data_IF_540579517615
#
_entry.id   IF_540579517615
#
_cell.length_a   1.000
_cell.length_b   1.000
_cell.length_c   1.000
_cell.angle_alpha   90.00
_cell.angle_beta   90.00
_cell.angle_gamma   90.00
#
_symmetry.space_group_name_H-M   'P 1'
#
loop_
_entity.id
_entity.type
_entity.pdbx_description
1 polymer ?
#
# COMPACT_ATOMS: atom_id res chain seq x y z
N UNK A 1 2.00 22.29 -7.77
CA UNK A 1 0.93 21.62 -7.37
C UNK A 1 0.72 20.47 -6.83
N UNK A 2 -0.13 19.80 -6.15
CA UNK A 2 -0.02 18.85 -5.40
C UNK A 2 -1.61 17.76 -6.50
N UNK A 3 -0.67 16.82 -6.42
CA UNK A 3 -1.87 15.88 -7.60
C UNK A 3 -2.05 14.73 -6.94
N UNK A 4 -1.58 14.31 -5.53
CA UNK A 4 -2.61 13.50 -4.54
C UNK A 4 -1.31 13.21 -2.85
N UNK A 5 -1.92 12.20 -2.36
CA UNK A 5 -1.29 11.94 -1.68
C UNK A 5 -1.09 10.68 -0.93
N UNK A 6 -0.06 10.22 -0.40
CA UNK A 6 0.50 8.91 -0.36
C UNK A 6 0.47 8.22 1.30
N UNK A 7 0.08 6.96 1.37
CA UNK A 7 0.44 6.72 2.37
C UNK A 7 1.64 5.64 2.64
N UNK A 8 2.41 5.29 3.62
CA UNK A 8 3.81 5.09 3.54
C UNK A 8 4.23 3.90 4.96
N UNK A 9 4.95 3.08 4.80
CA UNK A 9 5.69 2.56 5.97
C UNK A 9 4.53 1.84 7.44
N UNK A 10 3.11 2.23 7.08
CA UNK A 10 2.32 1.50 7.41
C UNK A 10 2.29 -0.43 7.35
N UNK A 11 1.38 -1.00 8.29
CA UNK A 11 1.50 -2.55 8.24
C UNK A 11 -0.02 -2.55 7.06
N UNK A 12 0.58 -3.74 6.19
CA UNK A 12 -0.33 -3.68 4.99
C UNK A 12 -1.95 -3.95 5.46
N UNK A 13 -2.26 -4.75 6.68
CA UNK A 13 -3.85 -4.95 7.07
C UNK A 13 -4.33 -3.98 6.63
N UNK A 14 -3.80 -2.73 7.32
CA UNK A 14 -4.37 -1.65 7.55
C UNK A 14 -4.89 -0.56 6.24
N UNK A 15 -4.36 -1.25 4.80
CA UNK A 15 -4.14 -0.18 3.47
C UNK A 15 -5.66 0.25 3.20
N UNK A 16 -6.50 -0.65 3.62
CA UNK A 16 -8.13 -0.66 2.79
C UNK A 16 -8.28 0.88 3.97
N UNK A 17 -8.57 0.16 5.33
CA UNK A 17 -8.96 1.65 5.73
C UNK A 17 -8.06 2.62 5.88
N UNK A 18 -7.31 2.73 5.73
CA UNK A 18 -6.63 3.95 5.20
C UNK A 18 -7.05 4.47 4.18
N UNK A 19 -6.84 3.75 2.79
CA UNK A 19 -7.32 4.53 1.32
C UNK A 19 -8.95 4.73 1.80
N UNK A 20 -9.92 4.43 2.23
CA UNK A 20 -11.29 4.51 2.80
C UNK A 20 -11.44 5.77 3.38
N UNK A 21 -10.47 6.06 4.47
CA UNK A 21 -10.35 7.58 5.06
C UNK A 21 -10.00 8.72 4.38
N UNK A 22 -9.17 8.34 3.32
CA UNK A 22 -8.18 9.59 2.22
C UNK A 22 -10.10 9.51 1.36
N UNK A 23 -10.74 8.45 0.92
CA UNK A 23 -12.08 8.85 0.11
C UNK A 23 -13.00 9.97 0.78
N UNK A 24 -13.22 9.29 2.16
CA UNK A 24 -13.82 10.32 2.61
C UNK A 24 -14.18 11.26 2.96
N UNK A 25 -12.67 11.66 2.73
CA UNK A 25 -11.99 13.44 2.50
C UNK A 25 -12.72 13.94 1.36
N UNK A 26 -13.16 13.15 -0.14
CA UNK A 26 -13.59 13.91 -1.12
C UNK A 26 -12.97 14.05 -2.15
N UNK A 27 -11.48 13.37 -1.73
CA UNK A 27 -10.22 13.39 -2.00
C UNK A 27 -9.69 13.15 -3.65
N UNK A 28 -10.59 11.75 -4.11
CA UNK A 28 -10.85 11.44 -5.58
C UNK A 28 -11.81 12.39 -6.33
N UNK A 29 -12.54 12.70 -6.08
CA UNK A 29 -13.90 14.04 -7.01
C UNK A 29 -12.59 15.19 -6.96
N UNK A 30 -12.03 15.67 -6.27
CA UNK A 30 -10.95 16.46 -6.70
C UNK A 30 -10.04 16.44 -7.61
N UNK A 31 -10.13 15.27 -8.28
CA UNK A 31 -9.28 14.57 -9.42
C UNK A 31 -7.84 14.44 -8.54
N UNK A 32 -7.44 13.86 -7.38
CA UNK A 32 -6.06 13.56 -6.86
C UNK A 32 -5.86 12.21 -6.88
N UNK A 33 -4.66 11.49 -7.03
CA UNK A 33 -4.43 10.05 -6.92
C UNK A 33 -4.43 9.96 -5.33
N UNK A 34 -4.39 8.67 -4.95
CA UNK A 34 -4.00 7.70 -3.58
C UNK A 34 -2.99 7.00 -3.83
N UNK A 35 -1.43 6.84 -3.56
CA UNK A 35 -0.42 6.09 -3.36
C UNK A 35 -0.25 5.40 -2.39
N UNK A 36 0.02 3.86 -2.56
CA UNK A 36 0.17 2.83 -0.88
C UNK A 36 1.48 1.99 -1.44
N UNK A 37 2.26 2.33 -0.14
CA UNK A 37 3.62 1.48 0.00
C UNK A 37 3.37 1.36 1.39
N UNK A 38 3.59 0.01 1.87
CA UNK A 38 3.52 -0.42 3.11
C UNK A 38 4.30 -0.54 3.77
N UNK A 39 4.95 -0.87 4.91
CA UNK A 39 6.40 -1.95 4.97
C UNK A 39 5.49 -3.41 4.96
N UNK A 40 6.54 -4.39 5.91
CA UNK A 40 6.71 -5.69 5.22
C UNK A 40 5.59 -6.30 6.22
N UNK A 41 4.62 -5.65 7.39
CA UNK A 41 3.99 -5.92 8.25
C UNK A 41 4.89 -6.31 9.75
N UNK A 42 6.18 -6.45 9.35
CA UNK A 42 7.17 -6.97 11.14
C UNK A 42 7.41 -5.25 11.75
N UNK A 43 7.14 -6.09 13.01
CA UNK A 43 7.12 -5.15 14.40
C UNK A 43 8.10 -4.53 14.22
N UNK A 44 8.85 -3.34 14.20
CA UNK A 44 9.71 -3.02 14.57
C UNK A 44 9.92 -2.37 16.31
N UNK A 45 10.67 -3.80 16.94
CA UNK A 45 10.90 -3.14 18.24
C UNK A 45 12.47 -3.44 18.64
N UNK A 46 12.94 -2.42 19.66
CA UNK A 46 14.09 -1.91 20.17
C UNK A 46 14.92 -2.19 19.48
N UNK A 47 15.13 -1.33 17.89
CA UNK A 47 15.99 -1.64 16.72
C UNK A 47 16.18 -2.58 15.97
N UNK A 48 15.06 -3.98 16.14
CA UNK A 48 14.98 -4.77 15.71
C UNK A 48 13.26 -5.17 14.78
N UNK A 49 13.12 -5.95 13.07
CA UNK A 49 12.28 -6.46 12.95
C UNK A 49 11.83 -7.96 13.70
N UNK A 50 10.88 -7.85 14.39
CA UNK A 50 9.83 -9.12 14.69
C UNK A 50 9.13 -9.23 14.06
N UNK A 51 8.96 -10.64 13.96
CA UNK A 51 7.11 -11.09 13.63
C UNK A 51 7.24 -11.64 11.87
N UNK A 52 6.78 -12.04 11.42
CA UNK A 52 6.39 -12.47 9.58
C UNK A 52 6.24 -11.60 8.77
N UNK A 53 6.85 -11.52 7.78
CA UNK A 53 6.56 -10.98 6.48
C UNK A 53 5.15 -10.90 6.09
N UNK A 54 4.32 -10.35 5.75
CA UNK A 54 3.01 -10.30 5.05
C UNK A 54 2.95 -10.45 3.63
N UNK A 55 2.76 -11.71 3.16
CA UNK A 55 2.54 -11.06 1.82
C UNK A 55 1.95 -9.96 1.17
N UNK A 56 2.55 -9.10 0.90
CA UNK A 56 1.38 -7.64 0.21
C UNK A 56 1.00 -8.03 -0.99
N UNK A 57 1.38 -8.89 -1.67
CA UNK A 57 0.53 -9.27 -3.16
C UNK A 57 -0.87 -9.43 -2.79
N UNK A 58 -1.40 -10.27 -1.85
CA UNK A 58 -2.74 -10.68 -1.25
C UNK A 58 -3.61 -9.22 -1.16
N UNK A 59 -2.76 -8.35 -0.82
CA UNK A 59 -4.12 -6.83 -1.02
C UNK A 59 -4.09 -5.83 -1.75
N UNK A 60 -3.04 -6.08 -3.12
CA UNK A 60 -3.03 -5.16 -4.26
C UNK A 60 -4.88 -5.52 -4.63
N UNK A 61 -5.45 -5.96 -5.24
CA UNK A 61 -6.51 -5.75 -5.50
C UNK A 61 -7.46 -5.30 -4.49
N UNK A 62 -7.25 -5.16 -3.41
CA UNK A 62 -8.23 -4.71 -1.79
C UNK A 62 -8.11 -3.12 -2.37
N UNK A 63 -6.35 -2.91 -1.96
CA UNK A 63 -6.20 -1.87 -2.19
C UNK A 63 -6.37 -0.91 -3.67
N UNK A 64 -6.37 -1.27 -4.88
CA UNK A 64 -6.88 -0.81 -6.33
C UNK A 64 -8.38 -0.49 -5.74
N UNK A 65 -8.90 -1.22 -5.79
CA UNK A 65 -10.89 -1.40 -5.40
C UNK A 65 -11.18 -0.36 -4.32
N UNK A 66 -10.17 -0.18 -3.26
CA UNK A 66 -10.45 0.99 -2.14
C UNK A 66 -9.88 2.36 -3.19
N UNK A 67 -9.43 2.64 -4.05
CA UNK A 67 -9.03 3.67 -4.93
C UNK A 67 -7.55 4.04 -5.33
N UNK A 68 -6.55 3.20 -4.48
CA UNK A 68 -5.36 3.63 -4.91
C UNK A 68 -4.86 3.12 -6.32
N UNK A 69 -4.11 4.30 -7.05
CA UNK A 69 -4.23 4.18 -8.09
C UNK A 69 -2.59 3.84 -8.61
N UNK A 70 -1.45 3.76 -7.16
CA UNK A 70 0.09 3.29 -7.14
C UNK A 70 0.04 2.51 -6.11
N UNK A 71 0.68 1.53 -6.20
CA UNK A 71 1.29 0.63 -5.23
C UNK A 71 2.55 -0.04 -5.43
N UNK A 72 3.17 0.09 -4.22
CA UNK A 72 4.36 -0.21 -4.24
C UNK A 72 4.93 -0.65 -2.46
N UNK A 73 6.24 -0.46 -2.08
CA UNK A 73 6.55 -0.87 -0.75
C UNK A 73 7.57 0.20 -0.50
N UNK A 74 7.77 0.18 1.47
CA UNK A 74 8.34 0.90 2.02
C UNK A 74 9.54 0.05 3.12
N UNK A 75 9.60 -0.14 4.08
CA UNK A 75 10.80 -0.70 4.85
C UNK A 75 10.23 -2.35 4.61
N UNK A 76 11.68 -3.07 4.39
CA UNK A 76 11.70 -4.49 4.07
C UNK A 76 10.99 -4.76 3.24
N UNK A 77 10.28 -4.09 1.89
CA UNK A 77 10.35 -4.79 0.85
C UNK A 77 11.15 -4.71 -0.39
N UNK A 78 11.38 -5.75 -0.64
CA UNK A 78 12.56 -5.95 -1.63
C UNK A 78 11.95 -6.02 -3.28
N UNK A 79 12.93 -6.44 -3.90
CA UNK A 79 12.57 -6.88 -5.57
C UNK A 79 11.59 -8.01 -5.58
N UNK A 80 12.01 -9.15 -4.81
CA UNK A 80 11.00 -10.32 -5.12
C UNK A 80 9.40 -9.76 -4.73
N UNK A 81 9.73 -8.96 -3.54
CA UNK A 81 7.98 -8.77 -3.24
C UNK A 81 7.64 -7.77 -4.54
N UNK A 82 8.35 -6.55 -4.75
CA UNK A 82 8.01 -5.86 -5.94
C UNK A 82 7.65 -6.58 -7.42
N UNK A 83 8.13 -7.90 -7.80
CA UNK A 83 7.54 -8.68 -9.25
C UNK A 83 6.50 -9.59 -8.32
N UNK A 84 6.07 -9.72 -7.12
CA UNK A 84 5.13 -10.52 -6.77
C UNK A 84 3.76 -9.19 -7.07
N UNK A 85 3.92 -7.98 -6.89
CA UNK A 85 3.06 -7.02 -6.56
C UNK A 85 2.73 -6.73 -8.19
N UNK A 86 3.69 -6.66 -8.52
CA UNK A 86 3.66 -6.26 -10.44
C UNK A 86 2.64 -7.58 -11.14
N UNK A 87 3.40 -8.67 -10.96
CA UNK A 87 2.58 -9.88 -11.18
C UNK A 87 0.59 -9.39 -11.14
N UNK A 88 0.49 -9.47 -9.66
CA UNK A 88 -0.67 -9.43 -9.32
C UNK A 88 -1.34 -8.03 -9.77
N UNK A 89 -0.77 -6.68 -10.15
CA UNK A 89 -0.44 -5.70 -10.65
C UNK A 89 -1.39 -5.88 -12.19
N UNK A 90 -0.30 -6.39 -13.13
CA UNK A 90 -0.53 -6.83 -14.28
C UNK A 90 -1.81 -7.82 -14.94
N UNK A 91 -2.21 -8.79 -13.68
CA UNK A 91 -3.01 -9.86 -13.74
C UNK A 91 -4.83 -8.94 -13.70
N UNK A 92 -4.72 -7.76 -13.36
CA UNK A 92 -5.65 -7.20 -12.85
C UNK A 92 -5.96 -5.64 -13.06
N UNK A 93 -5.12 -5.16 -14.00
CA UNK A 93 -5.02 -4.38 -15.51
C UNK A 93 -5.79 -4.53 -16.49
#
# INVERSE_FOLDING_TARGET
>A
QIIGIGINCSDPKEGVSQIDEIVKLDWTNAGKHIFIYPNSGEAYVDGRFEGEKTALRTFVQAWKDAGAIAIGGCCRIGTDEMKQIKQVVDDIN
#
